data_IF_041150029258
#
_entry.id   IF_041150029258
#
_cell.length_a   1.000
_cell.length_b   1.000
_cell.length_c   1.000
_cell.angle_alpha   90.00
_cell.angle_beta   90.00
_cell.angle_gamma   90.00
#
_symmetry.space_group_name_H-M   'P 1'
#
loop_
_entity.id
_entity.type
_entity.pdbx_description
1 polymer ?
#
# COMPACT_ATOMS: atom_id res chain seq x y z
N UNK A 1 9.50 -7.65 3.08
CA UNK A 1 10.34 -9.05 3.45
C UNK A 1 9.03 -10.42 2.78
N UNK A 2 9.89 -11.79 2.52
CA UNK A 2 9.42 -12.36 1.39
C UNK A 2 7.55 -13.23 1.60
N UNK A 3 6.97 -12.20 2.48
CA UNK A 3 5.70 -12.55 3.20
C UNK A 3 4.84 -11.59 2.62
N UNK A 4 5.75 -10.74 2.09
CA UNK A 4 4.66 -9.53 1.92
C UNK A 4 4.61 -9.56 0.33
N UNK A 5 3.52 -10.47 0.19
CA UNK A 5 3.26 -10.68 -1.48
C UNK A 5 2.03 -9.66 -1.71
N UNK A 6 1.95 -9.76 -2.96
CA UNK A 6 -0.03 -8.60 -3.42
C UNK A 6 -0.73 -9.36 -2.54
N UNK A 7 -1.28 -10.76 -3.34
CA UNK A 7 -2.34 -11.15 -2.38
C UNK A 7 -2.75 -11.50 -1.01
N UNK A 8 -1.50 -12.41 -0.93
CA UNK A 8 -1.68 -12.21 0.55
C UNK A 8 -1.83 -10.52 1.69
N UNK A 9 -0.60 -10.07 1.41
CA UNK A 9 -1.48 -8.93 1.68
C UNK A 9 -2.81 -8.02 1.57
N UNK A 10 -3.39 -8.46 0.13
CA UNK A 10 -4.78 -8.12 -0.18
C UNK A 10 -5.83 -8.60 0.50
N UNK A 11 -5.44 -10.17 1.27
CA UNK A 11 -6.27 -11.34 1.90
C UNK A 11 -6.28 -10.56 3.31
N UNK A 12 -5.11 -10.49 3.53
CA UNK A 12 -4.91 -9.49 5.33
C UNK A 12 -5.94 -8.24 5.41
N UNK A 13 -5.79 -7.82 4.56
CA UNK A 13 -6.26 -6.07 4.63
C UNK A 13 -7.97 -6.06 4.50
N UNK A 14 -8.48 -7.55 3.69
CA UNK A 14 -9.71 -7.54 4.06
C UNK A 14 -10.26 -7.84 5.14
N UNK A 15 -9.39 -8.65 6.15
CA UNK A 15 -9.20 -9.41 7.96
C UNK A 15 -8.95 -8.18 8.78
N UNK A 16 -8.32 -7.48 8.22
CA UNK A 16 -8.03 -6.63 9.62
C UNK A 16 -8.34 -5.18 9.47
N UNK A 17 -9.16 -5.01 11.00
CA UNK A 17 -9.47 -3.26 11.21
C UNK A 17 -8.40 -2.60 10.38
N UNK A 18 -6.78 -2.54 11.20
CA UNK A 18 -6.34 -1.96 11.33
C UNK A 18 -4.66 -2.46 10.40
N UNK A 19 -4.43 -1.63 9.77
CA UNK A 19 -2.92 -2.26 8.85
C UNK A 19 -2.04 -1.20 8.97
N UNK A 20 -0.31 -1.38 9.26
CA UNK A 20 0.35 -0.51 9.07
C UNK A 20 1.30 -1.27 8.62
N UNK A 21 1.46 -0.56 7.27
CA UNK A 21 2.47 -0.49 6.16
C UNK A 21 3.44 0.41 5.77
N UNK A 22 4.82 -0.58 6.40
CA UNK A 22 6.20 0.24 6.59
C UNK A 22 6.70 -0.44 4.77
N UNK A 23 7.13 -0.20 4.19
CA UNK A 23 7.20 -0.07 2.86
C UNK A 23 7.88 0.64 1.64
N UNK A 24 8.34 0.92 0.46
CA UNK A 24 8.23 1.83 -0.22
C UNK A 24 7.53 1.85 -1.06
N UNK A 25 6.77 2.93 -1.31
CA UNK A 25 5.84 3.63 -1.63
C UNK A 25 6.26 4.30 -3.13
N UNK A 26 5.75 4.30 -4.35
CA UNK A 26 6.44 4.83 -5.48
C UNK A 26 5.18 5.80 -6.01
N UNK A 27 4.62 7.00 -5.91
CA UNK A 27 4.31 8.49 -6.02
C UNK A 27 4.14 8.79 -7.64
N UNK A 28 2.78 8.05 -8.15
CA UNK A 28 2.81 9.23 -9.80
C UNK A 28 2.43 10.07 -9.68
N UNK A 29 3.13 11.15 -9.84
CA UNK A 29 2.79 12.81 -9.70
C UNK A 29 1.82 13.42 -10.99
N UNK A 30 1.97 12.51 -12.42
CA UNK A 30 1.38 12.94 -13.34
C UNK A 30 -0.26 11.99 -13.45
N UNK A 31 -0.40 10.91 -13.05
CA UNK A 31 -1.55 9.94 -12.60
C UNK A 31 -1.27 9.14 -11.52
N UNK A 32 -2.13 10.15 -9.99
CA UNK A 32 -1.96 10.04 -8.80
C UNK A 32 -2.18 8.38 -8.62
N UNK A 33 -3.44 8.09 -9.14
CA UNK A 33 -4.17 6.29 -9.15
C UNK A 33 -3.31 5.37 -9.55
N UNK A 34 -2.03 5.82 -10.34
CA UNK A 34 -0.81 4.69 -10.89
C UNK A 34 -0.17 4.52 -9.65
N UNK A 35 0.36 5.44 -8.52
CA UNK A 35 0.70 5.28 -7.26
C UNK A 35 0.82 4.11 -6.64
N UNK A 36 1.61 3.72 -6.44
CA UNK A 36 1.55 1.59 -5.63
C UNK A 36 2.73 1.55 -4.34
N UNK A 37 2.41 0.59 -3.68
CA UNK A 37 3.15 -0.01 -2.93
C UNK A 37 4.21 -0.98 -3.39
N UNK A 38 5.39 -0.65 -3.34
CA UNK A 38 6.07 -2.60 -3.16
C UNK A 38 6.60 -3.22 -2.45
N UNK A 39 6.12 -4.28 -3.05
CA UNK A 39 6.01 -5.89 -2.37
C UNK A 39 7.05 -6.42 -2.97
N UNK A 40 6.84 -7.81 -2.10
CA UNK A 40 8.48 -8.25 -2.36
C UNK A 40 8.54 -9.30 -3.83
N UNK A 41 7.46 -9.08 -4.51
CA UNK A 41 7.27 -9.81 -5.91
C UNK A 41 6.26 -9.02 -6.38
N UNK A 42 5.79 -8.00 -6.67
CA UNK A 42 5.28 -7.04 -7.06
C UNK A 42 4.77 -5.76 -6.66
N UNK A 43 3.64 -4.88 -6.87
CA UNK A 43 2.68 -3.85 -6.41
C UNK A 43 1.66 -4.17 -6.22
N UNK A 44 1.41 -3.65 -4.93
CA UNK A 44 0.23 -3.24 -4.16
C UNK A 44 -0.45 -1.55 -5.32
N UNK A 45 -1.33 -1.45 -5.93
CA UNK A 45 -2.12 -0.38 -6.85
C UNK A 45 -2.96 0.19 -5.60
N UNK A 46 -3.19 1.21 -6.06
CA UNK A 46 -3.68 2.48 -4.57
C UNK A 46 -4.85 1.81 -3.77
N UNK A 47 -4.43 1.37 -2.62
CA UNK A 47 -5.29 0.84 -1.45
C UNK A 47 -6.38 1.49 -1.73
N UNK A 48 -6.87 2.78 -1.59
CA UNK A 48 -7.89 3.93 -1.94
C UNK A 48 -8.83 3.16 -2.99
N UNK A 49 -8.77 1.96 -3.92
CA UNK A 49 -10.05 1.56 -4.33
C UNK A 49 -10.06 -0.10 -3.75
N UNK A 50 -9.89 -0.10 -2.87
CA UNK A 50 -9.99 -1.69 -2.54
C UNK A 50 -11.01 -1.45 -1.41
N UNK A 51 -12.26 -2.46 -1.56
CA UNK A 51 -13.61 -2.56 -1.25
C UNK A 51 -13.19 -3.25 0.32
N UNK A 52 -12.49 -2.30 0.93
CA UNK A 52 -12.08 -3.14 2.26
C UNK A 52 -13.24 -3.09 3.47
N UNK A 53 -14.11 -4.49 3.62
CA UNK A 53 -15.59 -4.43 4.51
C UNK A 53 -14.95 -4.14 5.79
N UNK A 54 -13.82 -4.60 6.21
CA UNK A 54 -13.54 -4.33 7.77
C UNK A 54 -12.23 -2.91 7.96
N UNK A 55 -12.27 -2.57 7.28
CA UNK A 55 -11.04 -1.26 7.31
C UNK A 55 -11.82 -0.35 7.77
N UNK A 56 -11.23 0.18 9.60
CA UNK A 56 -11.34 0.61 10.05
C UNK A 56 -10.21 2.23 10.13
N UNK A 57 -9.56 2.06 9.81
CA UNK A 57 -7.93 3.20 9.38
C UNK A 57 -6.80 2.40 8.83
N UNK A 58 -5.77 3.23 8.36
CA UNK A 58 -5.00 2.54 7.41
C UNK A 58 -3.70 3.72 7.59
N UNK A 59 -2.49 3.02 8.15
CA UNK A 59 -1.12 4.17 8.22
C UNK A 59 -0.38 3.66 7.09
N UNK A 60 -0.14 4.51 6.36
CA UNK A 60 1.41 4.51 5.29
C UNK A 60 2.30 5.37 5.65
N UNK A 61 3.66 4.44 5.93
CA UNK A 61 4.88 4.90 6.22
C UNK A 61 5.64 4.52 5.06
N UNK A 62 5.62 5.20 3.94
CA UNK A 62 6.78 4.71 2.72
C UNK A 62 7.68 6.08 2.63
N UNK A 63 8.98 5.44 2.47
CA UNK A 63 9.92 5.88 2.64
C UNK A 63 10.37 7.18 1.82
N UNK A 64 9.47 7.78 0.84
CA UNK A 64 9.85 9.50 -0.16
C UNK A 64 8.32 10.13 0.34
N UNK A 65 9.15 10.73 1.55
CA UNK A 65 8.12 11.91 2.22
C UNK A 65 9.07 13.30 2.27
N UNK A 66 9.92 13.25 1.02
CA UNK A 66 10.88 14.45 1.07
C UNK A 66 11.94 14.51 0.15
N UNK A 67 11.18 14.36 -1.41
CA UNK A 67 12.39 15.38 -2.25
C UNK A 67 11.37 16.35 -2.94
N UNK A 68 11.80 17.12 -2.59
CA UNK A 68 11.09 18.74 -3.23
C UNK A 68 12.32 18.71 -4.03
N UNK A 69 12.16 19.05 -5.78
CA UNK A 69 13.01 20.31 -6.33
C UNK A 69 11.83 21.27 -6.78
#
# INVERSE_FOLDING_TARGET
GEQARPDAVKQQLQDCGWVHLACHGIKDLVEPTKSHLLLYEGSLETILWMPLSNAEFGFLTACQTAMGD
#
